data_IF_319906963954
#
_entry.id   IF_319906963954
#
_cell.length_a   1.000
_cell.length_b   1.000
_cell.length_c   1.000
_cell.angle_alpha   90.00
_cell.angle_beta   90.00
_cell.angle_gamma   90.00
#
_symmetry.space_group_name_H-M   'P 1'
#
loop_
_entity.id
_entity.type
_entity.pdbx_description
1 polymer ?
#
# COMPACT_ATOMS: atom_id res chain seq x y z
N UNK A 1 9.49 6.44 -9.96
CA UNK A 1 10.56 5.42 -10.57
C UNK A 1 10.35 4.63 -9.31
N UNK A 2 10.46 3.34 -9.64
CA UNK A 2 10.22 2.16 -8.84
C UNK A 2 11.44 2.21 -7.62
N UNK A 3 11.05 2.68 -6.11
CA UNK A 3 11.82 2.84 -5.17
C UNK A 3 12.39 1.70 -4.06
N UNK A 4 11.67 0.79 -4.55
CA UNK A 4 11.72 -0.65 -3.45
C UNK A 4 10.72 -1.67 -4.01
N UNK A 5 11.29 -3.02 -3.70
CA UNK A 5 11.22 -4.50 -3.42
C UNK A 5 10.62 -4.64 -1.90
N UNK A 6 9.42 -4.17 -0.85
CA UNK A 6 9.74 -4.76 0.54
C UNK A 6 9.44 -6.31 0.42
N UNK A 7 10.31 -7.24 1.28
CA UNK A 7 9.97 -8.12 1.52
C UNK A 7 9.12 -8.07 3.02
N UNK A 8 7.89 -8.28 3.40
CA UNK A 8 7.64 -8.01 4.66
C UNK A 8 6.97 -9.67 5.16
N UNK A 9 7.33 -9.90 6.07
CA UNK A 9 7.08 -11.37 6.69
C UNK A 9 6.69 -12.52 6.06
N UNK A 10 6.70 -13.90 6.10
CA UNK A 10 6.35 -15.22 5.63
C UNK A 10 5.20 -15.78 7.14
N UNK A 11 4.47 -15.19 6.50
CA UNK A 11 2.59 -15.88 7.08
C UNK A 11 1.87 -16.82 6.89
N UNK A 12 1.94 -17.57 7.71
CA UNK A 12 0.70 -19.15 7.17
C UNK A 12 1.32 -19.64 5.87
N UNK A 13 2.87 -19.95 5.69
CA UNK A 13 3.91 -20.30 4.70
C UNK A 13 3.76 -19.73 3.73
N UNK A 14 2.98 -18.12 3.30
CA UNK A 14 2.83 -17.36 2.39
C UNK A 14 4.06 -16.61 2.37
N UNK A 15 4.80 -15.78 1.45
CA UNK A 15 5.54 -14.50 0.99
C UNK A 15 4.91 -13.66 0.63
N UNK A 16 4.54 -12.72 1.23
CA UNK A 16 4.43 -11.43 0.90
C UNK A 16 5.36 -10.32 -0.02
N UNK A 17 5.25 -9.70 -0.99
CA UNK A 17 5.99 -8.66 -1.65
C UNK A 17 5.26 -7.73 -2.18
N UNK A 18 6.02 -6.41 -2.14
CA UNK A 18 4.98 -5.08 -2.19
C UNK A 18 6.65 -4.50 -3.33
N UNK A 19 5.86 -3.51 -4.11
CA UNK A 19 6.71 -2.80 -5.00
C UNK A 19 6.03 -1.42 -4.59
N UNK A 20 7.14 -0.19 -4.64
CA UNK A 20 6.70 0.82 -3.98
C UNK A 20 7.11 2.18 -5.46
N UNK A 21 6.45 3.22 -5.53
CA UNK A 21 6.65 4.45 -6.10
C UNK A 21 6.76 5.32 -5.12
N UNK A 22 7.52 5.95 -4.78
CA UNK A 22 8.03 6.70 -3.76
C UNK A 22 7.20 6.29 -2.49
N UNK A 23 6.04 6.64 -1.96
CA UNK A 23 5.45 7.03 -0.46
C UNK A 23 3.87 5.86 -1.18
N UNK A 24 4.11 5.66 -1.90
CA UNK A 24 2.90 4.46 -2.28
C UNK A 24 3.11 3.49 -3.00
N UNK A 25 2.45 2.10 -2.03
CA UNK A 25 2.23 0.54 -2.94
C UNK A 25 1.97 0.76 -4.78
N UNK A 26 2.65 0.57 -5.31
CA UNK A 26 2.36 0.43 -6.63
C UNK A 26 2.06 -1.37 -7.13
N UNK A 27 2.94 -2.21 -6.33
CA UNK A 27 2.76 -3.39 -6.88
C UNK A 27 2.65 -4.31 -5.80
N UNK A 28 1.68 -4.94 -5.20
CA UNK A 28 1.49 -6.00 -4.26
C UNK A 28 1.57 -7.99 -5.17
N UNK A 29 1.92 -8.98 -4.67
CA UNK A 29 1.56 -10.34 -4.89
C UNK A 29 2.14 -10.91 -3.76
N UNK A 30 1.76 -12.11 -3.68
CA UNK A 30 1.82 -13.20 -2.67
C UNK A 30 2.03 -14.67 -3.45
N UNK A 31 2.76 -15.83 -2.68
CA UNK A 31 3.33 -16.59 -3.12
C UNK A 31 3.05 -17.96 -2.12
N UNK A 32 3.87 -19.43 -2.05
CA UNK A 32 3.80 -19.83 -0.98
C UNK A 32 5.60 -19.76 -0.54
N UNK A 33 5.78 -20.01 0.40
CA UNK A 33 6.77 -20.36 0.67
C UNK A 33 7.82 -21.00 0.35
N UNK A 34 7.33 -22.31 -0.29
CA UNK A 34 7.77 -23.30 -0.36
C UNK A 34 8.11 -23.31 -2.46
N UNK A 35 7.43 -21.69 -2.75
CA UNK A 35 7.87 -21.38 -4.22
C UNK A 35 9.12 -20.03 -3.88
N UNK A 36 9.34 -19.86 -2.85
CA UNK A 36 10.39 -18.84 -2.59
C UNK A 36 11.62 -19.20 -3.36
N UNK A 37 12.15 -18.20 -4.50
CA UNK A 37 13.63 -18.24 -4.74
C UNK A 37 14.94 -18.01 -3.89
N UNK A 38 15.80 -19.19 -4.25
CA UNK A 38 16.90 -19.12 -3.08
C UNK A 38 18.16 -17.85 -4.17
N UNK A 39 18.79 -17.37 -2.94
CA UNK A 39 19.85 -16.76 -2.94
C UNK A 39 20.78 -17.63 -3.63
N UNK A 40 21.59 -17.39 -4.97
CA UNK A 40 23.13 -18.08 -5.23
C UNK A 40 24.06 -16.88 -5.64
N UNK A 41 25.35 -17.39 -5.40
CA UNK A 41 25.97 -16.87 -5.86
C UNK A 41 26.94 -17.37 -6.72
N UNK A 42 27.12 -16.91 -8.12
CA UNK A 42 28.01 -17.47 -9.14
C UNK A 42 29.10 -17.80 -8.79
N UNK A 43 29.63 -18.26 -9.84
CA UNK A 43 31.44 -18.60 -9.92
C UNK A 43 31.87 -17.11 -10.21
N UNK A 44 31.63 -16.18 -10.51
CA UNK A 44 31.76 -14.79 -10.89
C UNK A 44 31.65 -13.53 -9.51
N UNK A 45 30.86 -14.36 -8.49
CA UNK A 45 30.59 -13.83 -7.51
C UNK A 45 29.35 -12.55 -7.40
N UNK A 46 28.21 -12.73 -8.61
CA UNK A 46 27.39 -12.12 -8.82
C UNK A 46 26.19 -12.95 -7.81
N UNK A 47 25.42 -12.26 -7.25
CA UNK A 47 23.98 -12.52 -6.61
C UNK A 47 22.92 -12.37 -7.38
N UNK A 48 22.53 -13.97 -7.15
CA UNK A 48 21.14 -13.88 -8.03
C UNK A 48 20.21 -14.99 -7.67
N UNK A 49 19.44 -14.88 -8.65
CA UNK A 49 18.00 -16.29 -7.66
C UNK A 49 18.30 -17.57 -8.48
N UNK A 50 18.19 -18.50 -7.71
CA UNK A 50 17.86 -19.30 -8.61
C UNK A 50 16.81 -19.99 -9.40
N UNK A 51 15.55 -18.97 -9.53
CA UNK A 51 15.10 -19.56 -10.37
C UNK A 51 14.06 -17.38 -9.88
N UNK A 52 12.96 -17.45 -11.39
CA UNK A 52 12.45 -16.29 -11.23
C UNK A 52 11.48 -16.33 -10.40
N UNK A 53 11.17 -14.67 -9.76
CA UNK A 53 10.04 -14.61 -8.74
C UNK A 53 8.79 -15.26 -9.03
N UNK A 54 7.97 -16.18 -8.51
CA UNK A 54 6.71 -16.39 -9.03
C UNK A 54 5.59 -14.77 -9.08
N UNK A 55 4.77 -14.55 -9.80
CA UNK A 55 4.12 -13.10 -9.96
C UNK A 55 2.28 -13.55 -10.43
N UNK A 56 2.01 -14.65 -10.04
CA UNK A 56 0.51 -15.00 -10.25
C UNK A 56 -0.38 -14.35 -10.19
N UNK A 57 0.03 -13.58 -9.16
CA UNK A 57 -1.28 -12.89 -8.40
C UNK A 57 -1.24 -10.86 -7.87
N UNK A 58 -0.34 -11.11 -9.20
CA UNK A 58 0.08 -9.35 -9.80
C UNK A 58 -1.44 -8.33 -9.42
N UNK A 59 -1.31 -7.74 -8.40
CA UNK A 59 -2.12 -6.75 -7.93
C UNK A 59 -1.47 -5.15 -8.13
N UNK A 60 -2.15 -4.14 -9.54
CA UNK A 60 -1.17 -2.87 -9.47
C UNK A 60 -2.11 -1.97 -8.55
N UNK A 61 -1.62 -1.08 -8.20
CA UNK A 61 -2.72 0.13 -7.74
C UNK A 61 -2.03 1.40 -8.52
N UNK A 62 -3.34 2.09 -9.00
CA UNK A 62 -3.11 2.74 -9.16
C UNK A 62 -3.91 4.40 -8.70
N UNK A 63 -3.24 5.68 -8.83
CA UNK A 63 -2.87 6.12 -8.22
C UNK A 63 -3.95 7.73 -8.57
N UNK A 64 -4.57 8.36 -8.42
CA UNK A 64 -4.83 10.03 -8.47
C UNK A 64 -3.52 11.05 -8.96
N UNK A 65 -3.44 11.74 -10.05
CA UNK A 65 -1.25 12.26 -10.35
C UNK A 65 -1.41 13.25 -9.18
N UNK A 66 0.24 12.58 -8.94
CA UNK A 66 0.54 13.03 -7.47
C UNK A 66 0.03 12.95 -6.16
N UNK A 67 -1.11 12.25 -5.57
CA UNK A 67 -1.72 11.96 -4.64
C UNK A 67 -1.52 10.62 -4.12
N UNK A 68 -2.36 10.45 -2.89
CA UNK A 68 -2.23 8.96 -2.21
C UNK A 68 -3.29 8.25 -2.43
N UNK A 69 -4.30 8.94 -3.27
CA UNK A 69 -5.46 8.79 -3.65
C UNK A 69 -5.84 7.51 -4.79
N UNK A 70 -5.97 6.35 -4.12
CA UNK A 70 -6.34 5.23 -4.73
C UNK A 70 -6.98 5.76 -5.92
N UNK A 71 -7.40 5.12 -7.46
CA UNK A 71 -7.94 5.24 -8.81
C UNK A 71 -8.56 3.87 -8.73
N UNK A 72 -8.04 3.17 -9.18
CA UNK A 72 -8.39 1.96 -9.94
C UNK A 72 -7.14 0.65 -8.71
N UNK A 73 -7.41 -0.39 -9.13
CA UNK A 73 -6.98 -2.08 -8.86
C UNK A 73 -7.02 -2.49 -10.48
N UNK A 74 -5.63 -2.99 -10.63
CA UNK A 74 -5.81 -3.92 -11.66
C UNK A 74 -5.18 -5.85 -11.34
N UNK A 75 -5.61 -7.13 -11.80
CA UNK A 75 -5.52 -8.04 -11.26
C UNK A 75 -5.83 -8.96 -12.40
N UNK A 76 -4.56 -9.12 -13.30
CA UNK A 76 -4.01 -9.67 -14.53
C UNK A 76 -5.37 -8.90 -15.58
N UNK A 77 -6.19 -9.33 -16.05
CA UNK A 77 -7.26 -8.63 -17.27
C UNK A 77 -8.14 -7.89 -16.41
N UNK A 78 -8.24 -8.04 -15.00
CA UNK A 78 -9.57 -7.38 -14.25
C UNK A 78 -9.04 -6.22 -14.07
N UNK A 79 -10.13 -5.19 -14.03
CA UNK A 79 -10.32 -3.77 -13.86
C UNK A 79 -11.08 -3.32 -13.35
N UNK A 80 -10.69 -2.71 -11.87
CA UNK A 80 -11.92 -1.92 -10.87
C UNK A 80 -11.75 -0.45 -10.80
N UNK A 81 -12.34 0.24 -10.96
CA UNK A 81 -12.49 1.77 -10.66
C UNK A 81 -12.79 1.50 -8.89
N UNK A 82 -11.82 2.43 -8.25
CA UNK A 82 -11.96 3.14 -7.24
C UNK A 82 -12.73 4.21 -6.93
N UNK A 83 -13.82 4.52 -6.51
CA UNK A 83 -14.00 5.68 -5.93
C UNK A 83 -13.65 6.19 -4.01
N UNK A 84 -13.28 7.39 -4.07
CA UNK A 84 -13.20 7.96 -2.72
C UNK A 84 -13.81 9.18 -2.26
N UNK A 85 -14.23 8.97 -0.98
CA UNK A 85 -14.94 10.47 -0.05
C UNK A 85 -13.72 11.44 -0.69
N UNK A 86 -14.25 12.55 -0.15
CA UNK A 86 -13.88 13.86 -0.02
C UNK A 86 -12.74 14.18 0.50
N UNK A 87 -12.13 13.19 1.46
CA UNK A 87 -10.73 13.31 2.08
C UNK A 87 -10.11 12.61 1.46
N UNK A 88 -10.00 11.92 0.11
CA UNK A 88 -9.27 10.23 -0.40
C UNK A 88 -9.01 8.90 0.02
N UNK A 89 -10.56 8.94 1.05
CA UNK A 89 -10.30 7.44 1.18
C UNK A 89 -11.27 6.45 0.62
N UNK A 90 -11.00 5.31 -0.05
CA UNK A 90 -11.72 4.63 -0.88
C UNK A 90 -13.19 4.11 -0.21
N UNK A 91 -14.73 4.56 -1.41
CA UNK A 91 -15.52 4.20 -0.53
C UNK A 91 -16.25 3.02 -1.34
N UNK A 92 -15.90 3.54 -2.46
CA UNK A 92 -16.61 1.81 -3.02
C UNK A 92 -15.97 1.57 -4.64
N UNK A 93 -15.90 0.62 -4.74
CA UNK A 93 -15.18 -0.29 -6.33
C UNK A 93 -16.33 -0.73 -7.01
N UNK A 94 -15.93 -0.96 -8.70
CA UNK A 94 -16.94 -0.98 -9.64
C UNK A 94 -16.13 -1.99 -10.53
N UNK A 95 -16.51 -2.75 -10.89
CA UNK A 95 -15.61 -3.94 -11.80
C UNK A 95 -16.02 -3.43 -13.55
N UNK A 96 -15.67 -4.06 -14.02
CA UNK A 96 -15.49 -3.50 -15.71
C UNK A 96 -17.25 -3.02 -16.41
N UNK A 97 -17.57 -4.51 -15.79
CA UNK A 97 -19.19 -3.50 -16.06
C UNK A 97 -20.26 -2.81 -15.19
N UNK A 98 -19.38 -2.32 -14.26
CA UNK A 98 -20.71 -1.13 -13.22
C UNK A 98 -20.73 -1.56 -12.45
N UNK A 99 -20.67 -3.07 -12.23
CA UNK A 99 -21.70 -3.82 -10.92
C UNK A 99 -20.30 -3.32 -9.73
N UNK A 100 -21.21 -3.32 -8.51
CA UNK A 100 -20.36 -2.31 -6.98
C UNK A 100 -19.46 -4.07 -6.79
N UNK A 101 -17.97 -4.10 -6.42
CA UNK A 101 -17.85 -5.27 -6.21
C UNK A 101 -17.32 -5.17 -4.58
N UNK A 102 -17.23 -3.92 -4.16
CA UNK A 102 -16.87 -3.56 -2.77
C UNK A 102 -17.57 -2.34 -2.37
N UNK A 103 -17.46 -2.31 -1.02
CA UNK A 103 -18.31 -0.63 -0.63
C UNK A 103 -17.95 -0.80 1.02
N UNK A 104 -17.49 0.20 1.34
CA UNK A 104 -17.04 0.39 2.70
C UNK A 104 -18.16 1.93 3.01
N UNK A 105 -18.66 1.79 4.62
CA UNK A 105 -19.06 3.14 5.33
C UNK A 105 -17.55 2.85 6.36
N UNK A 106 -17.37 4.05 7.36
CA UNK A 106 -16.77 4.36 8.00
C UNK A 106 -17.30 5.28 9.19
N UNK A 107 -16.43 4.67 10.66
CA UNK A 107 -16.88 5.97 11.71
C UNK A 107 -15.57 6.85 11.38
N UNK A 108 -16.07 7.87 12.34
CA UNK A 108 -15.04 8.92 12.43
C UNK A 108 -13.96 8.67 13.05
N UNK A 109 -13.42 7.58 13.74
CA UNK A 109 -11.67 7.00 13.77
C UNK A 109 -10.97 6.25 12.68
N UNK A 110 -12.40 6.07 11.04
CA UNK A 110 -11.93 5.06 10.40
C UNK A 110 -11.76 3.87 10.47
N UNK A 111 -12.73 3.68 11.12
CA UNK A 111 -12.74 2.23 11.60
C UNK A 111 -13.71 1.53 10.15
N UNK A 112 -13.78 0.57 9.69
CA UNK A 112 -14.52 0.06 8.65
C UNK A 112 -16.30 -0.07 9.04
N UNK A 113 -17.26 0.05 8.39
CA UNK A 113 -18.64 -0.02 8.66
C UNK A 113 -19.18 -0.85 7.58
N UNK A 114 -20.63 -1.31 7.78
CA UNK A 114 -21.64 -1.63 6.35
C UNK A 114 -20.73 -1.81 5.22
N UNK A 115 -19.92 -3.21 5.47
CA UNK A 115 -18.37 -3.45 4.32
C UNK A 115 -19.45 -4.06 3.55
N UNK A 116 -19.58 -4.16 1.96
CA UNK A 116 -20.15 -5.48 0.93
C UNK A 116 -18.59 -5.92 0.25
N UNK A 117 -18.45 -7.07 -0.19
CA UNK A 117 -17.43 -7.43 -0.51
C UNK A 117 -16.31 -7.58 0.46
N UNK A 118 -15.29 -8.28 0.16
CA UNK A 118 -13.90 -8.83 0.82
C UNK A 118 -13.34 -7.72 1.59
N UNK A 119 -13.21 -7.94 2.61
CA UNK A 119 -12.39 -6.67 3.49
C UNK A 119 -11.30 -6.34 2.77
N UNK A 120 -10.25 -7.33 2.33
CA UNK A 120 -9.00 -7.25 1.82
C UNK A 120 -8.38 -6.61 0.21
N UNK A 121 -9.87 -6.39 -0.09
CA UNK A 121 -10.09 -6.08 -1.73
C UNK A 121 -9.39 -4.62 -2.05
N UNK A 122 -9.95 -3.94 -0.74
CA UNK A 122 -9.07 -2.64 -1.25
C UNK A 122 -8.45 -2.39 0.57
N UNK A 123 -7.19 -2.87 0.49
CA UNK A 123 -6.51 -2.38 2.13
C UNK A 123 -6.42 -1.16 2.62
N UNK A 124 -6.44 -0.26 1.61
CA UNK A 124 -6.19 1.33 2.29
C UNK A 124 -7.38 1.94 2.78
N UNK A 125 -7.00 3.03 4.19
CA UNK A 125 -7.83 3.21 4.63
C UNK A 125 -8.03 4.89 4.36
N UNK A 126 -7.68 5.47 6.00
CA UNK A 126 -7.03 6.87 5.70
C UNK A 126 -5.97 7.14 4.69
N UNK A 127 -5.75 8.09 4.38
CA UNK A 127 -4.72 8.57 3.65
C UNK A 127 -3.46 8.65 4.03
N UNK A 128 -2.59 7.57 3.44
CA UNK A 128 -1.28 6.73 4.03
C UNK A 128 -1.21 5.59 5.21
N UNK A 129 -2.83 5.42 5.34
CA UNK A 129 -3.17 4.18 6.00
C UNK A 129 -3.04 2.91 5.21
N UNK A 130 -2.69 1.64 5.44
CA UNK A 130 -2.82 0.70 5.04
C UNK A 130 -3.53 -0.29 5.96
N UNK A 131 -4.21 -1.32 6.14
CA UNK A 131 -4.97 -2.30 6.87
C UNK A 131 -3.99 -3.46 6.76
N UNK A 132 -2.89 -3.81 8.30
CA UNK A 132 -2.64 -5.18 8.40
C UNK A 132 -3.56 -6.09 8.82
N UNK A 133 -4.22 -6.71 7.82
CA UNK A 133 -5.32 -7.85 8.21
C UNK A 133 -4.69 -8.99 9.37
N UNK A 134 -3.74 -9.39 9.77
CA UNK A 134 -3.52 -9.98 10.92
C UNK A 134 -3.77 -9.24 12.21
N UNK A 135 -3.25 -8.40 12.45
CA UNK A 135 -3.68 -7.57 13.85
C UNK A 135 -4.47 -6.81 13.18
N UNK A 136 -5.36 -6.24 12.44
CA UNK A 136 -6.47 -5.60 12.19
C UNK A 136 -5.94 -3.63 12.75
N UNK A 137 -4.84 -3.51 12.90
CA UNK A 137 -4.17 -2.19 12.81
C UNK A 137 -3.83 -1.72 11.24
N UNK A 138 -4.13 -0.25 11.40
CA UNK A 138 -3.56 0.77 10.37
C UNK A 138 -2.03 0.71 10.52
N UNK A 139 -1.17 0.63 9.05
CA UNK A 139 -0.09 0.89 8.91
C UNK A 139 0.31 2.28 8.47
N UNK A 140 0.52 2.95 9.24
CA UNK A 140 0.93 4.27 8.37
C UNK A 140 2.80 4.33 8.77
N UNK A 141 3.55 3.85 7.82
CA UNK A 141 4.86 3.79 7.45
C UNK A 141 5.71 3.66 8.58
N UNK A 142 5.62 4.73 9.65
CA UNK A 142 6.29 4.80 11.20
C UNK A 142 5.80 4.13 11.76
N UNK A 143 4.02 4.21 12.31
CA UNK A 143 3.42 3.68 13.13
C UNK A 143 2.38 2.62 12.91
N UNK A 144 2.15 2.13 13.89
CA UNK A 144 0.42 1.07 13.47
C UNK A 144 -0.34 2.66 14.35
N UNK A 145 -1.88 2.52 13.45
CA UNK A 145 -3.29 2.75 14.11
C UNK A 145 -4.04 2.08 14.69
N UNK A 146 -4.41 2.11 15.75
CA UNK A 146 -5.60 1.23 15.96
C UNK A 146 -6.97 1.87 15.85
N UNK A 147 -7.21 1.64 15.01
CA UNK A 147 -9.38 2.09 14.61
C UNK A 147 -10.26 2.12 15.63
N UNK A 148 -9.96 1.08 16.40
CA UNK A 148 -11.10 1.17 17.52
C UNK A 148 -11.26 2.05 18.80
N UNK A 149 -9.68 3.04 18.67
CA UNK A 149 -9.91 3.27 20.20
C UNK A 149 -9.06 4.97 19.06
N UNK A 150 -9.07 4.71 17.92
CA UNK A 150 -8.52 6.22 17.55
C UNK A 150 -7.13 6.54 17.81
N UNK A 151 -6.40 6.28 17.57
CA UNK A 151 -4.95 6.44 18.04
C UNK A 151 -3.74 5.13 17.68
N UNK A 152 -2.33 6.30 17.61
CA UNK A 152 -1.22 5.19 17.34
C UNK A 152 -0.74 4.27 18.62
N UNK A 153 -0.47 3.13 17.90
CA UNK A 153 -0.22 2.22 19.36
C UNK A 153 1.41 3.00 20.06
N UNK A 154 1.85 3.23 19.26
CA UNK A 154 3.19 3.80 19.70
C UNK A 154 3.36 5.25 19.78
N UNK A 155 4.06 5.82 20.54
CA UNK A 155 4.82 6.91 20.94
C UNK A 155 5.32 7.75 19.53
N UNK A 156 5.00 8.90 18.97
CA UNK A 156 5.93 9.68 17.95
C UNK A 156 7.19 9.54 17.93
N UNK A 157 8.24 8.81 17.17
CA UNK A 157 9.06 8.73 17.13
C UNK A 157 9.78 10.43 17.09
N UNK A 158 9.48 11.23 16.66
CA UNK A 158 9.70 12.40 16.42
C UNK A 158 9.10 13.49 17.45
N UNK A 159 8.34 13.14 18.33
CA UNK A 159 7.74 13.46 19.80
C UNK A 159 7.12 14.70 19.20
N UNK A 160 7.07 16.16 19.68
CA UNK A 160 6.39 17.26 20.10
C UNK A 160 6.91 17.81 18.46
N UNK A 161 7.79 16.83 17.38
CA UNK A 161 8.44 17.98 16.58
C UNK A 161 7.91 17.67 15.38
N UNK A 162 6.52 16.81 15.31
CA UNK A 162 5.34 16.46 14.24
C UNK A 162 4.54 17.36 14.57
N UNK A 163 4.54 18.60 15.53
CA UNK A 163 3.27 19.88 15.87
C UNK A 163 1.96 19.26 15.92
N UNK A 164 1.87 17.99 16.63
CA UNK A 164 0.94 16.76 17.17
C UNK A 164 1.31 17.24 18.92
N UNK A 165 0.55 17.84 19.92
CA UNK A 165 0.77 18.06 21.19
C UNK A 165 0.67 16.71 21.96
N UNK A 166 -0.05 15.55 21.41
CA UNK A 166 -0.67 14.36 21.74
C UNK A 166 0.31 13.49 20.98
N UNK A 167 1.22 12.54 21.70
CA UNK A 167 2.40 11.72 21.23
C UNK A 167 1.97 10.62 20.56
N UNK A 168 0.72 10.10 21.17
CA UNK A 168 -0.05 9.03 20.45
C UNK A 168 -1.15 8.82 19.66
N UNK A 169 -1.69 10.09 19.85
CA UNK A 169 -2.91 10.79 18.97
C UNK A 169 -2.28 10.54 17.35
N UNK A 170 -3.66 10.37 16.43
CA UNK A 170 -3.63 10.45 14.97
C UNK A 170 -3.71 12.03 14.09
N UNK A 171 -4.85 12.78 14.76
CA UNK A 171 -4.47 14.26 13.80
C UNK A 171 -5.77 14.59 15.09
N UNK A 172 -6.18 16.43 14.77
CA UNK A 172 -6.94 17.22 15.74
C UNK A 172 -8.73 16.82 15.35
N UNK A 173 -8.13 17.11 13.72
CA UNK A 173 -9.38 17.16 12.99
C UNK A 173 -9.31 15.79 11.63
N UNK A 174 -9.98 14.92 12.01
CA UNK A 174 -9.96 13.50 10.97
C UNK A 174 -10.56 14.07 9.37
N UNK A 175 -11.57 15.20 9.84
CA UNK A 175 -12.71 15.41 8.48
C UNK A 175 -11.80 16.21 7.65
N UNK A 176 -10.51 16.78 7.75
CA UNK A 176 -9.71 18.01 7.36
C UNK A 176 -8.25 17.81 7.54
N UNK A 177 -7.45 16.69 8.06
CA UNK A 177 -5.63 16.28 8.54
C UNK A 177 -6.05 14.55 8.28
N UNK A 178 -4.72 14.33 8.21
CA UNK A 178 -4.51 13.00 7.93
C UNK A 178 -3.09 12.83 8.16
N UNK A 179 -2.17 11.84 8.61
CA UNK A 179 -1.12 11.78 8.95
C UNK A 179 -0.32 10.54 8.08
N UNK A 180 -0.04 11.04 7.04
CA UNK A 180 0.28 9.99 5.55
C UNK A 180 1.11 9.16 6.12
N UNK A 181 2.45 9.65 6.56
CA UNK A 181 3.76 9.03 7.21
C UNK A 181 3.82 8.15 8.84
N UNK A 182 2.74 8.83 9.99
CA UNK A 182 2.79 8.63 10.89
C UNK A 182 3.81 9.69 11.36
N UNK A 183 3.65 10.73 11.09
CA UNK A 183 4.67 11.62 11.93
C UNK A 183 4.34 13.24 11.85
N UNK A 184 3.54 13.98 11.07
CA UNK A 184 3.09 15.23 11.09
C UNK A 184 1.61 15.43 10.19
N UNK A 185 1.08 15.74 10.83
CA UNK A 185 -0.35 16.15 10.07
C UNK A 185 -0.13 16.89 9.28
N UNK A 186 -1.22 16.64 8.00
CA UNK A 186 -1.25 17.31 6.43
C UNK A 186 -2.62 17.24 6.15
N UNK A 187 -2.93 18.53 5.50
CA UNK A 187 -3.96 18.62 5.12
C UNK A 187 -4.09 18.92 3.76
N UNK A 188 -3.41 18.37 2.90
CA UNK A 188 -2.93 18.14 1.60
C UNK A 188 -2.91 16.71 1.17
N UNK A 189 -3.85 16.44 0.24
CA UNK A 189 -3.12 14.58 -0.28
C UNK A 189 -2.41 15.32 -1.27
N UNK A 190 -1.88 15.74 -1.53
CA UNK A 190 -0.42 16.13 -2.62
C UNK A 190 0.93 15.89 -2.03
N UNK A 191 1.44 14.93 -2.39
CA UNK A 191 2.55 14.90 -2.12
C UNK A 191 3.79 15.31 -2.76
N UNK A 192 4.86 16.40 -2.68
CA UNK A 192 6.11 16.24 -3.11
C UNK A 192 6.38 14.74 -2.96
N UNK A 193 6.58 13.86 -4.09
CA UNK A 193 7.12 13.15 -4.46
C UNK A 193 8.79 13.47 -4.42
N UNK A 194 9.65 12.94 -3.20
CA UNK A 194 10.97 13.10 -3.39
C UNK A 194 11.91 12.24 -4.21
N UNK A 195 12.16 12.14 -5.31
CA UNK A 195 13.44 11.59 -5.80
C UNK A 195 14.04 10.99 -4.49
N UNK A 196 14.45 10.12 -3.61
CA UNK A 196 15.37 9.62 -2.78
C UNK A 196 15.79 8.39 -3.66
N UNK A 197 17.52 9.06 -4.04
CA UNK A 197 18.45 8.26 -5.14
C UNK A 197 18.30 6.92 -5.03
N UNK A 198 18.20 5.84 -5.22
CA UNK A 198 18.99 4.64 -5.67
C UNK A 198 19.00 3.61 -4.44
N UNK A 199 18.68 2.67 -4.47
CA UNK A 199 19.17 1.10 -4.37
C UNK A 199 18.14 -0.05 -5.15
N UNK A 200 19.25 -0.50 -6.24
CA UNK A 200 19.04 -0.98 -7.14
C UNK A 200 18.22 -1.92 -7.55
N UNK A 201 17.26 -2.81 -7.60
CA UNK A 201 16.81 -3.90 -7.48
C UNK A 201 17.20 -4.77 -8.70
N UNK A 202 17.69 -6.17 -8.27
CA UNK A 202 18.37 -7.16 -9.28
C UNK A 202 17.53 -7.15 -10.70
N UNK A 203 17.94 -7.08 -11.93
CA UNK A 203 16.98 -6.41 -13.06
C UNK A 203 16.47 -7.59 -13.41
N UNK A 204 16.47 -8.93 -13.33
CA UNK A 204 15.71 -10.07 -13.52
C UNK A 204 14.28 -9.72 -12.74
N UNK A 205 13.85 -8.76 -11.49
CA UNK A 205 12.67 -8.72 -11.12
C UNK A 205 11.90 -7.21 -12.00
N UNK A 206 12.63 -6.50 -12.15
CA UNK A 206 12.51 -5.48 -13.25
C UNK A 206 12.21 -5.72 -14.48
N UNK A 207 13.10 -6.85 -15.26
CA UNK A 207 12.32 -7.74 -16.79
C UNK A 207 11.28 -8.45 -16.23
N UNK A 208 10.60 -8.72 -15.43
CA UNK A 208 9.27 -9.56 -15.44
C UNK A 208 8.47 -8.44 -15.09
N UNK A 209 8.47 -7.27 -14.86
CA UNK A 209 7.54 -6.24 -14.29
C UNK A 209 7.51 -5.35 -15.53
N UNK A 210 8.63 -5.70 -16.99
CA UNK A 210 8.71 -5.02 -18.43
C UNK A 210 7.91 -5.70 -18.99
N UNK A 211 7.90 -6.66 -18.93
CA UNK A 211 6.64 -7.28 -20.34
C UNK A 211 5.28 -6.93 -19.79
N UNK A 212 4.98 -6.78 -18.13
CA UNK A 212 3.84 -6.61 -17.92
C UNK A 212 2.95 -4.77 -18.40
N UNK A 213 4.02 -4.36 -19.17
CA UNK A 213 3.89 -2.87 -19.82
C UNK A 213 3.14 -2.69 -20.82
N UNK A 214 2.55 -3.53 -21.42
CA UNK A 214 2.06 -2.98 -22.78
C UNK A 214 0.68 -3.44 -22.52
N UNK A 215 0.24 -2.31 -21.28
CA UNK A 215 -1.03 -2.57 -21.29
C UNK A 215 -0.94 -0.85 -22.83
N UNK A 216 -1.22 -0.88 -23.88
CA UNK A 216 -1.58 0.66 -24.39
C UNK A 216 -2.92 0.77 -23.97
N UNK A 217 -3.03 1.64 -23.16
CA UNK A 217 -4.66 2.52 -22.36
C UNK A 217 -4.69 3.46 -24.38
N UNK A 218 -5.60 3.16 -25.07
CA UNK A 218 -6.21 3.34 -26.46
C UNK A 218 -7.38 4.08 -25.96
#
# INVERSE_FOLDING_TARGET
MIHSVDFLECFDRRVYRYLWDGDVILHEWDYTEADRPNTIVTETGEVTLDRPEPVENLITWVYDSDSYVPTAKIVGDRHYSIISDYIGRPVQAYDDNGNIVWQADYDIYGNVRNLHGSRQFIPFRQLGQYEDEETGLYYNRFRYYDPKIGNYISQDPIRLAGNNPTLYGYVGDCNVWFDIFGLKCSNNPTGKMKEIKKQILPDQVIETFKDGKNIKLS
#
